data_IF_626012690393
#
_entry.id   IF_626012690393
#
_cell.length_a   1.000
_cell.length_b   1.000
_cell.length_c   1.000
_cell.angle_alpha   90.00
_cell.angle_beta   90.00
_cell.angle_gamma   90.00
#
_symmetry.space_group_name_H-M   'P 1'
#
loop_
_entity.id
_entity.type
_entity.pdbx_description
1 polymer ?
#
# COMPACT_ATOMS: atom_id res chain seq x y z
N UNK A 1 -8.97 8.26 7.98
CA UNK A 1 -9.44 9.25 8.09
C UNK A 1 -9.10 10.57 7.49
N UNK A 2 -7.70 10.63 7.34
CA UNK A 2 -7.58 12.13 6.63
C UNK A 2 -7.88 11.82 5.48
N UNK A 3 -7.69 10.86 4.70
CA UNK A 3 -7.74 10.95 2.91
C UNK A 3 -9.09 11.04 3.16
N UNK A 4 -10.53 10.44 3.65
CA UNK A 4 -11.35 9.99 3.54
C UNK A 4 -12.26 11.62 3.37
N UNK A 5 -11.48 12.27 4.51
CA UNK A 5 -12.16 13.85 4.94
C UNK A 5 -11.62 15.21 4.45
N UNK A 6 -10.23 14.67 4.06
CA UNK A 6 -9.97 15.90 3.05
C UNK A 6 -10.45 15.81 1.44
N UNK A 7 -10.96 14.78 0.99
CA UNK A 7 -11.56 14.42 -0.32
C UNK A 7 -12.45 14.43 -0.71
N UNK A 8 -13.00 13.64 -0.08
CA UNK A 8 -14.88 13.03 -0.19
C UNK A 8 -15.47 13.79 0.55
N UNK A 9 -15.37 14.09 1.77
CA UNK A 9 -16.18 15.04 2.64
C UNK A 9 -16.22 16.40 2.68
N UNK A 10 -15.26 17.04 1.45
CA UNK A 10 -14.78 18.38 1.39
C UNK A 10 -15.91 18.95 0.69
N UNK A 11 -16.79 19.92 0.92
CA UNK A 11 -17.24 20.84 -0.01
C UNK A 11 -16.81 21.10 -1.45
N UNK A 12 -17.18 20.38 -2.70
CA UNK A 12 -17.00 21.15 -3.58
C UNK A 12 -16.42 22.76 -3.56
N UNK A 13 -15.02 22.88 -4.06
CA UNK A 13 -14.63 24.49 -4.61
C UNK A 13 -15.51 24.97 -5.30
N UNK A 14 -15.66 24.77 -6.58
CA UNK A 14 -16.31 24.81 -7.91
C UNK A 14 -17.34 23.69 -8.09
N UNK A 15 -18.83 24.46 -8.49
CA UNK A 15 -19.69 22.90 -9.33
C UNK A 15 -18.91 22.86 -10.25
N UNK A 16 -18.24 21.41 -10.27
CA UNK A 16 -17.82 20.79 -11.46
C UNK A 16 -18.53 20.16 -12.14
N UNK A 17 -19.11 19.92 -13.19
CA UNK A 17 -19.86 18.95 -14.09
C UNK A 17 -19.12 17.57 -13.98
N UNK A 18 -19.23 17.10 -12.66
CA UNK A 18 -18.19 15.78 -13.01
C UNK A 18 -19.15 14.58 -13.14
N UNK A 19 -18.57 13.89 -14.63
CA UNK A 19 -18.98 12.94 -15.33
C UNK A 19 -18.19 11.78 -14.69
N UNK A 20 -19.25 10.61 -14.27
CA UNK A 20 -19.52 9.54 -13.54
C UNK A 20 -18.05 8.86 -14.20
N UNK A 21 -17.65 7.57 -13.46
CA UNK A 21 -16.29 7.09 -13.73
C UNK A 21 -16.38 6.14 -14.84
N UNK A 22 -15.55 6.30 -15.93
CA UNK A 22 -15.67 5.75 -17.28
C UNK A 22 -15.64 4.15 -16.63
N UNK A 23 -16.43 2.99 -17.51
CA UNK A 23 -16.50 1.81 -17.18
C UNK A 23 -15.24 1.15 -17.40
N UNK A 24 -14.05 1.75 -18.02
CA UNK A 24 -12.74 0.92 -18.15
C UNK A 24 -12.16 1.08 -16.90
N UNK A 25 -12.12 1.81 -15.93
CA UNK A 25 -11.47 1.98 -15.27
C UNK A 25 -12.60 2.00 -14.00
N UNK A 26 -14.01 1.43 -13.64
CA UNK A 26 -14.51 1.11 -12.62
C UNK A 26 -14.76 -0.64 -12.54
N UNK A 27 -14.13 -1.38 -13.99
CA UNK A 27 -14.09 -2.76 -13.71
C UNK A 27 -13.13 -3.07 -13.05
N UNK A 28 -11.83 -2.68 -13.06
CA UNK A 28 -10.24 -3.43 -12.06
C UNK A 28 -10.28 -2.94 -10.84
N UNK A 29 -11.19 -1.90 -10.17
CA UNK A 29 -11.86 -1.36 -9.60
C UNK A 29 -12.51 -2.56 -8.40
N UNK A 30 -13.95 -2.99 -9.48
CA UNK A 30 -14.71 -3.96 -8.82
C UNK A 30 -14.06 -5.14 -8.77
N UNK A 31 -13.40 -5.73 -9.57
CA UNK A 31 -12.60 -6.65 -9.76
C UNK A 31 -11.22 -6.64 -8.25
N UNK A 32 -10.96 -5.63 -8.37
CA UNK A 32 -9.65 -5.87 -6.79
C UNK A 32 -11.09 -5.56 -5.69
N UNK A 33 -12.07 -4.99 -5.49
CA UNK A 33 -13.06 -5.19 -4.85
C UNK A 33 -13.41 -6.68 -4.32
N UNK A 34 -13.68 -7.39 -5.70
CA UNK A 34 -14.02 -8.87 -5.29
C UNK A 34 -13.20 -9.36 -4.64
N UNK A 35 -12.18 -9.36 -5.03
CA UNK A 35 -10.74 -10.01 -4.49
C UNK A 35 -10.60 -10.17 -3.13
N UNK A 36 -10.78 -8.57 -2.92
CA UNK A 36 -10.21 -8.29 -1.60
C UNK A 36 -11.68 -8.63 -0.70
N UNK A 37 -13.18 -9.05 -1.09
CA UNK A 37 -13.84 -9.89 -0.45
C UNK A 37 -13.70 -11.20 -0.50
N UNK A 38 -13.32 -11.66 -1.23
CA UNK A 38 -13.10 -12.94 -1.70
C UNK A 38 -12.06 -13.78 -0.58
N UNK A 39 -10.38 -13.00 -0.58
CA UNK A 39 -9.75 -13.08 0.51
C UNK A 39 -9.80 -12.94 1.79
N UNK A 40 -10.50 -11.80 1.82
CA UNK A 40 -11.10 -12.09 3.49
C UNK A 40 -11.81 -12.12 4.04
N UNK A 41 -12.95 -13.14 3.13
CA UNK A 41 -14.09 -14.26 3.80
C UNK A 41 -13.46 -15.63 3.43
N UNK A 42 -12.75 -15.89 2.75
CA UNK A 42 -11.80 -17.18 2.78
C UNK A 42 -10.04 -16.74 2.74
N UNK A 43 -9.76 -16.86 3.46
CA UNK A 43 -8.70 -16.22 3.62
C UNK A 43 -7.20 -17.64 3.62
N UNK A 44 -8.05 -19.10 3.81
CA UNK A 44 -7.61 -20.47 3.43
C UNK A 44 -6.46 -19.98 1.51
N UNK A 45 -6.90 -19.43 0.73
CA UNK A 45 -5.98 -19.32 -0.75
C UNK A 45 -4.69 -18.58 -0.53
N UNK A 46 -5.04 -17.47 -0.04
CA UNK A 46 -3.66 -16.34 0.44
C UNK A 46 -2.89 -16.94 1.37
N UNK A 47 -3.60 -17.95 2.34
CA UNK A 47 -2.84 -18.41 3.49
C UNK A 47 -2.08 -19.92 3.01
N UNK A 48 -2.30 -20.35 2.05
CA UNK A 48 -1.68 -21.81 1.51
C UNK A 48 -0.41 -21.50 0.95
N UNK A 49 -0.70 -20.26 -0.08
CA UNK A 49 0.34 -19.82 -1.27
C UNK A 49 1.33 -19.04 0.03
N UNK A 50 1.68 -18.26 1.23
CA UNK A 50 2.06 -17.78 2.04
C UNK A 50 2.79 -19.25 3.01
N UNK A 51 2.05 -19.83 3.00
CA UNK A 51 2.83 -20.92 4.00
C UNK A 51 3.75 -22.04 3.41
N UNK A 52 2.90 -22.23 2.00
CA UNK A 52 4.20 -22.53 0.90
C UNK A 52 5.41 -22.39 0.60
N UNK A 53 5.50 -20.83 0.35
CA UNK A 53 6.67 -19.86 0.63
C UNK A 53 7.05 -20.02 1.78
N UNK A 54 7.01 -19.87 2.65
CA UNK A 54 7.73 -19.87 4.08
C UNK A 54 8.29 -21.20 4.03
N UNK A 55 7.57 -22.49 3.87
CA UNK A 55 8.57 -23.53 3.86
C UNK A 55 9.46 -23.67 2.76
N UNK A 56 9.51 -23.13 1.83
CA UNK A 56 10.52 -23.10 0.81
C UNK A 56 11.81 -22.55 1.34
N UNK A 57 11.42 -20.85 2.16
CA UNK A 57 12.30 -20.80 2.75
C UNK A 57 13.13 -20.99 3.99
N UNK A 58 12.44 -22.28 4.67
CA UNK A 58 12.66 -22.77 5.74
C UNK A 58 13.01 -22.28 7.29
N UNK A 59 10.90 -21.36 6.94
CA UNK A 59 10.58 -20.97 7.80
C UNK A 59 9.99 -21.65 8.52
N UNK A 60 9.43 -22.09 9.75
CA UNK A 60 8.70 -22.98 10.75
C UNK A 60 7.33 -22.31 10.63
N UNK A 61 6.50 -22.98 10.05
CA UNK A 61 4.70 -22.71 10.07
C UNK A 61 4.14 -23.02 10.99
N UNK A 62 3.94 -22.53 11.74
CA UNK A 62 2.44 -22.73 13.28
C UNK A 62 1.76 -23.66 12.54
N UNK A 63 0.98 -24.98 12.83
CA UNK A 63 0.31 -25.78 12.49
C UNK A 63 -1.08 -25.09 12.54
N UNK A 64 -1.62 -24.38 11.61
CA UNK A 64 -2.92 -23.66 11.48
C UNK A 64 -3.59 -24.71 11.34
N UNK A 65 -4.61 -24.98 11.46
CA UNK A 65 -5.69 -25.88 11.06
C UNK A 65 -6.66 -25.48 10.57
N UNK A 66 -6.40 -25.20 9.38
CA UNK A 66 -7.69 -24.26 8.23
C UNK A 66 -8.70 -25.07 7.83
N UNK A 67 -9.75 -24.62 7.94
CA UNK A 67 -11.14 -25.03 7.30
C UNK A 67 -11.38 -23.51 6.37
N UNK A 68 -12.68 -23.79 5.42
CA UNK A 68 -12.40 -22.52 4.33
C UNK A 68 -12.84 -21.49 4.72
N UNK A 69 -13.64 -21.13 5.94
CA UNK A 69 -13.83 -20.29 6.89
C UNK A 69 -13.68 -19.93 8.25
N UNK A 70 -12.86 -20.86 8.94
CA UNK A 70 -12.31 -20.88 9.92
C UNK A 70 -10.65 -20.90 10.37
N UNK A 71 -9.84 -20.24 10.57
CA UNK A 71 -8.40 -20.17 10.74
C UNK A 71 -8.30 -19.98 12.60
N UNK A 72 -8.02 -21.62 12.52
CA UNK A 72 -7.75 -21.55 14.10
C UNK A 72 -6.39 -22.20 14.38
N UNK A 73 -5.64 -20.94 14.85
CA UNK A 73 -4.83 -20.86 15.58
C UNK A 73 -4.63 -21.67 17.14
N UNK A 74 -3.58 -22.11 17.47
CA UNK A 74 -3.74 -22.76 19.02
C UNK A 74 -4.27 -21.73 20.34
N UNK A 75 -4.21 -20.50 20.05
CA UNK A 75 -4.68 -19.63 20.76
C UNK A 75 -5.79 -18.88 20.71
N UNK A 76 -6.93 -19.32 19.66
CA UNK A 76 -8.20 -18.52 19.51
C UNK A 76 -8.88 -18.78 18.36
N UNK A 77 -10.17 -19.46 17.94
CA UNK A 77 -10.60 -19.47 16.85
C UNK A 77 -11.00 -18.06 16.08
N UNK A 78 -10.95 -18.19 15.08
CA UNK A 78 -11.46 -16.49 13.88
C UNK A 78 -12.00 -17.31 13.08
N UNK A 79 -13.48 -16.90 13.03
CA UNK A 79 -14.15 -17.28 11.60
C UNK A 79 -14.42 -16.01 10.93
N UNK A 80 -13.87 -15.56 9.64
CA UNK A 80 -13.98 -14.40 9.17
C UNK A 80 -15.52 -14.47 8.79
N UNK A 81 -16.46 -15.82 7.71
CA UNK A 81 -17.69 -15.64 7.53
C UNK A 81 -18.53 -15.01 8.53
N UNK A 82 -18.22 -15.62 9.72
CA UNK A 82 -19.56 -15.31 10.85
C UNK A 82 -19.36 -13.77 11.03
N UNK A 83 -17.83 -12.95 10.92
CA UNK A 83 -17.91 -12.05 11.64
C UNK A 83 -18.29 -10.97 10.09
N UNK A 84 -17.93 -11.46 8.75
CA UNK A 84 -18.41 -10.86 7.80
C UNK A 84 -20.35 -10.87 8.03
N UNK A 85 -20.65 -11.84 7.78
CA UNK A 85 -22.37 -12.09 8.00
C UNK A 85 -22.92 -11.49 9.01
N UNK A 86 -22.58 -10.82 10.56
CA UNK A 86 -22.66 -10.26 11.37
C UNK A 86 -22.51 -8.11 10.68
N UNK A 87 -21.39 -8.20 10.42
CA UNK A 87 -21.58 -6.54 9.98
C UNK A 87 -22.51 -6.44 8.48
N UNK A 88 -22.67 -7.38 7.67
CA UNK A 88 -23.64 -7.14 6.73
C UNK A 88 -24.90 -6.49 7.16
N UNK A 89 -25.23 -7.79 7.92
CA UNK A 89 -26.73 -8.36 8.60
C UNK A 89 -26.70 -6.78 9.72
N UNK A 90 -25.97 -6.12 9.84
CA UNK A 90 -26.33 -5.14 11.01
C UNK A 90 -26.41 -4.03 10.49
N UNK A 91 -25.47 -3.77 8.97
CA UNK A 91 -25.62 -2.66 8.19
C UNK A 91 -26.54 -2.73 7.04
N UNK A 92 -27.24 -3.71 6.86
CA UNK A 92 -28.72 -3.72 6.32
C UNK A 92 -29.53 -3.56 7.27
N UNK A 93 -29.90 -4.01 8.55
CA UNK A 93 -30.42 -3.33 9.36
C UNK A 93 -30.66 -2.04 9.82
N UNK A 94 -29.21 -1.18 9.73
CA UNK A 94 -28.98 -0.16 10.23
C UNK A 94 -29.58 1.04 8.76
N UNK A 95 -29.12 0.22 7.74
CA UNK A 95 -30.12 1.17 6.35
C UNK A 95 -31.54 1.15 6.46
N UNK A 96 -31.91 0.05 6.72
CA UNK A 96 -33.40 -0.21 6.82
C UNK A 96 -34.28 0.68 8.07
N UNK A 97 -33.41 0.74 9.22
CA UNK A 97 -33.76 1.59 10.15
C UNK A 97 -33.87 2.99 10.34
N UNK A 98 -32.57 3.56 9.61
CA UNK A 98 -32.15 4.98 9.74
C UNK A 98 -32.80 5.87 8.34
N UNK A 99 -33.10 6.49 8.29
CA UNK A 99 -33.84 7.10 6.72
C UNK A 99 -32.82 8.07 6.54
N UNK A 100 -32.32 7.37 5.27
CA UNK A 100 -31.14 7.67 4.28
C UNK A 100 -31.19 9.35 3.55
N UNK A 101 -32.56 9.79 3.70
CA UNK A 101 -32.38 11.57 3.22
C UNK A 101 -32.37 12.28 4.90
N UNK A 102 -31.38 12.57 5.09
CA UNK A 102 -30.51 13.49 5.98
C UNK A 102 -30.66 15.28 5.18
N UNK A 103 -31.05 15.92 5.33
CA UNK A 103 -30.50 17.50 4.77
C UNK A 103 -29.10 17.23 5.13
N UNK A 104 -28.60 18.39 4.43
CA UNK A 104 -27.68 18.83 4.34
C UNK A 104 -27.47 19.80 5.40
N UNK A 105 -27.08 19.66 6.83
CA UNK A 105 -27.08 20.82 7.78
C UNK A 105 -26.07 21.62 7.33
N UNK A 106 -26.15 22.84 7.67
CA UNK A 106 -25.24 23.77 7.97
C UNK A 106 -24.07 23.60 8.95
N UNK A 107 -22.35 23.36 8.60
CA UNK A 107 -21.93 23.12 9.80
C UNK A 107 -22.13 24.35 11.11
N UNK A 108 -21.69 23.83 12.21
CA UNK A 108 -21.49 24.79 13.00
C UNK A 108 -20.06 25.70 13.48
N UNK A 109 -20.69 27.06 13.15
CA UNK A 109 -19.91 27.77 12.83
C UNK A 109 -19.75 28.89 14.51
N UNK A 110 -19.92 28.06 15.35
CA UNK A 110 -19.87 29.01 16.76
C UNK A 110 -20.52 30.41 16.84
N UNK A 111 -21.63 29.88 16.12
CA UNK A 111 -22.31 31.11 16.33
C UNK A 111 -22.23 32.46 14.97
N UNK A 112 -21.60 32.09 14.33
CA UNK A 112 -21.48 33.18 13.09
C UNK A 112 -22.21 32.90 12.07
N UNK A 113 -23.16 33.62 11.55
CA UNK A 113 -23.88 33.18 10.40
C UNK A 113 -23.71 33.13 8.79
N UNK A 114 -22.53 33.51 8.83
CA UNK A 114 -21.58 33.67 7.44
C UNK A 114 -20.94 32.64 7.05
N UNK A 115 -20.78 32.21 5.70
CA UNK A 115 -20.25 31.23 5.33
C UNK A 115 -18.17 31.09 5.49
N UNK A 116 -18.02 30.48 6.29
CA UNK A 116 -16.78 30.40 6.88
C UNK A 116 -16.44 29.13 5.68
N UNK A 117 -15.51 29.90 4.47
CA UNK A 117 -15.00 28.59 3.43
C UNK A 117 -13.33 28.27 4.43
N UNK A 118 -13.92 27.85 5.57
CA UNK A 118 -11.75 27.27 6.11
C UNK A 118 -12.29 26.01 5.26
N UNK A 119 -11.34 25.63 4.75
CA UNK A 119 -10.76 24.20 4.86
C UNK A 119 -9.60 23.94 5.57
N UNK A 120 -9.26 23.43 6.14
CA UNK A 120 -8.15 22.88 6.58
C UNK A 120 -7.00 21.50 5.52
N UNK A 121 -5.98 22.22 5.39
CA UNK A 121 -5.08 21.47 4.15
C UNK A 121 -5.17 20.03 4.75
N UNK A 122 -4.70 18.84 4.13
CA UNK A 122 -4.17 17.33 4.39
C UNK A 122 -2.87 17.58 5.13
N UNK A 123 -2.12 18.50 4.82
CA UNK A 123 -0.70 18.62 5.59
C UNK A 123 -1.40 19.27 7.11
N UNK A 124 -1.71 20.12 7.30
CA UNK A 124 -2.35 20.59 8.52
C UNK A 124 -2.92 19.41 10.24
N UNK A 125 -3.19 18.36 9.17
CA UNK A 125 -3.95 16.83 9.82
C UNK A 125 -3.19 16.47 10.64
N UNK A 126 -1.80 16.39 10.36
CA UNK A 126 -0.84 16.13 11.50
C UNK A 126 0.08 16.65 11.67
N UNK A 127 -0.07 18.21 11.68
CA UNK A 127 1.43 18.92 12.02
C UNK A 127 1.90 18.84 13.16
N UNK A 128 0.79 18.89 14.46
CA UNK A 128 1.19 18.90 15.75
C UNK A 128 1.71 17.39 15.61
N UNK A 129 1.33 16.08 15.34
CA UNK A 129 2.45 14.49 15.05
C UNK A 129 3.55 15.29 14.70
N UNK A 130 3.79 15.93 13.50
CA UNK A 130 5.27 15.73 12.68
C UNK A 130 6.24 16.86 13.76
N UNK A 131 5.40 17.83 14.61
CA UNK A 131 5.91 18.95 15.10
C UNK A 131 6.98 17.80 16.74
N UNK A 132 6.10 17.40 17.09
CA UNK A 132 6.24 16.31 18.25
C UNK A 132 6.88 14.93 18.03
N UNK A 133 6.88 14.95 16.70
CA UNK A 133 7.94 13.71 16.27
C UNK A 133 8.69 14.26 15.60
N UNK A 134 9.62 15.57 15.43
CA UNK A 134 10.51 16.14 14.44
C UNK A 134 11.80 15.61 14.48
N UNK A 135 12.55 14.76 15.52
CA UNK A 135 13.37 14.12 15.20
C UNK A 135 13.86 12.95 14.20
N UNK A 136 12.43 12.32 14.25
CA UNK A 136 12.33 11.01 13.33
C UNK A 136 12.04 11.40 11.91
N UNK A 137 11.51 12.52 11.79
CA UNK A 137 11.16 13.31 10.01
C UNK A 137 12.22 13.57 10.40
N UNK A 138 13.36 14.45 10.70
CA UNK A 138 14.27 14.97 10.06
C UNK A 138 15.32 13.37 9.93
N UNK A 139 15.11 12.46 10.42
CA UNK A 139 16.35 11.33 10.23
C UNK A 139 15.65 10.95 8.69
N UNK A 140 14.68 10.93 8.65
CA UNK A 140 13.81 10.65 7.36
C UNK A 140 14.30 10.99 6.19
N UNK A 141 14.16 12.55 6.35
CA UNK A 141 14.49 13.14 5.36
C UNK A 141 15.91 13.06 5.26
N UNK A 142 17.14 13.30 5.71
CA UNK A 142 18.25 12.48 5.85
C UNK A 142 18.50 11.50 5.01
N UNK A 143 17.66 10.49 5.70
CA UNK A 143 17.97 9.11 5.04
C UNK A 143 17.23 9.31 2.92
N UNK A 144 16.08 9.92 3.23
CA UNK A 144 15.64 10.30 1.46
C UNK A 144 16.77 11.32 1.14
N UNK A 145 17.45 12.06 1.13
CA UNK A 145 18.50 12.71 0.77
C UNK A 145 19.55 11.26 0.32
N UNK A 146 20.20 10.88 1.55
CA UNK A 146 20.79 9.84 0.90
C UNK A 146 20.74 8.85 -0.01
N UNK A 147 19.27 7.96 0.14
CA UNK A 147 19.03 7.23 -1.11
C UNK A 147 19.03 8.01 -2.24
N UNK A 148 18.35 9.15 -2.66
CA UNK A 148 18.39 10.14 -3.97
C UNK A 148 20.07 10.19 -4.09
N UNK A 149 20.54 10.33 -3.67
CA UNK A 149 22.27 10.34 -4.15
C UNK A 149 22.37 9.04 -4.55
N UNK A 150 22.35 7.90 -3.84
CA UNK A 150 22.69 6.39 -3.99
C UNK A 150 22.07 6.33 -5.68
N UNK A 151 20.67 6.60 -5.35
CA UNK A 151 19.91 6.43 -7.18
C UNK A 151 20.81 7.12 -8.44
N UNK A 152 21.06 8.73 -7.54
CA UNK A 152 21.87 9.19 -8.83
C UNK A 152 22.85 9.15 -8.70
N UNK A 153 23.73 8.21 -8.13
CA UNK A 153 25.10 7.81 -8.45
C UNK A 153 24.79 5.86 -9.61
N UNK A 154 24.06 5.33 -8.92
CA UNK A 154 23.56 4.54 -9.72
C UNK A 154 22.99 4.18 -10.97
N UNK A 155 22.20 5.51 -11.79
CA UNK A 155 21.71 6.01 -12.96
C UNK A 155 23.02 6.38 -13.37
N UNK A 156 24.15 7.09 -12.74
CA UNK A 156 25.00 7.73 -13.66
C UNK A 156 25.75 6.55 -14.19
N UNK A 157 26.04 5.41 -13.24
CA UNK A 157 26.83 4.32 -13.32
C UNK A 157 26.07 3.35 -14.40
N UNK A 158 24.85 3.18 -14.31
CA UNK A 158 24.16 2.33 -15.27
C UNK A 158 24.24 3.35 -16.95
N UNK A 159 24.37 5.26 -17.22
CA UNK A 159 24.20 5.31 -18.12
C UNK A 159 26.17 5.44 -18.77
N UNK A 160 27.14 5.10 -17.67
CA UNK A 160 28.34 4.84 -18.63
C UNK A 160 28.11 3.58 -18.56
N UNK A 161 28.05 2.69 -17.97
CA UNK A 161 28.08 1.17 -18.54
C UNK A 161 27.45 1.15 -19.88
N UNK A 162 26.09 1.60 -19.80
CA UNK A 162 25.20 1.36 -21.15
C UNK A 162 25.88 2.02 -22.18
N UNK A 163 26.92 3.28 -22.21
CA UNK A 163 27.59 3.68 -23.17
C UNK A 163 28.71 2.61 -23.28
N UNK A 164 29.31 2.70 -22.73
CA UNK A 164 30.52 1.03 -22.37
C UNK A 164 30.20 0.01 -23.04
N UNK A 165 29.05 -0.50 -22.99
CA UNK A 165 28.63 -1.71 -23.98
C UNK A 165 28.22 -1.70 -24.97
N UNK A 166 27.78 -0.05 -25.45
CA UNK A 166 27.96 -0.25 -27.11
C UNK A 166 29.18 0.26 -28.20
N UNK A 167 30.20 0.09 -27.12
CA UNK A 167 31.41 -0.27 -27.74
C UNK A 167 32.18 -1.56 -28.09
N UNK A 168 32.16 -2.15 -29.02
CA UNK A 168 32.77 -3.68 -29.37
C UNK A 168 33.91 -4.21 -27.90
N UNK A 169 35.11 -3.09 -28.40
CA UNK A 169 36.49 -3.45 -27.83
C UNK A 169 36.32 -3.19 -26.34
N UNK A 170 35.09 -2.24 -25.98
CA UNK A 170 35.41 -2.23 -24.12
C UNK A 170 33.92 -3.32 -23.82
N UNK A 171 33.31 -4.05 -24.45
CA UNK A 171 32.71 -4.85 -24.39
C UNK A 171 33.02 -6.13 -23.82
N UNK A 172 33.99 -6.69 -24.99
CA UNK A 172 34.92 -7.71 -25.01
C UNK A 172 35.75 -8.14 -24.04
N UNK A 173 36.70 -6.39 -23.75
CA UNK A 173 37.97 -6.72 -22.38
C UNK A 173 37.03 -6.44 -21.27
N UNK A 174 35.77 -6.01 -20.91
CA UNK A 174 35.18 -6.52 -19.61
C UNK A 174 34.55 -7.32 -19.75
N UNK A 175 34.06 -8.36 -20.34
CA UNK A 175 33.76 -10.02 -20.76
C UNK A 175 34.74 -10.60 -20.01
N UNK A 176 36.02 -10.22 -20.97
CA UNK A 176 37.70 -10.76 -20.50
C UNK A 176 38.04 -10.76 -18.88
N UNK A 177 38.00 -9.59 -18.76
CA UNK A 177 37.78 -9.10 -17.34
C UNK A 177 37.12 -9.89 -16.43
N UNK A 178 35.54 -10.19 -16.31
CA UNK A 178 34.95 -10.64 -15.56
C UNK A 178 35.19 -11.95 -15.54
N UNK A 179 35.13 -12.85 -16.44
CA UNK A 179 35.85 -14.29 -16.72
C UNK A 179 36.92 -14.61 -16.25
N UNK A 180 38.06 -13.70 -16.04
CA UNK A 180 39.24 -13.87 -15.31
C UNK A 180 38.95 -13.52 -13.84
N UNK A 181 38.02 -12.70 -13.34
CA UNK A 181 37.24 -12.57 -12.44
C UNK A 181 36.96 -13.87 -11.33
N UNK A 182 35.96 -14.42 -12.20
CA UNK A 182 34.82 -15.26 -12.01
C UNK A 182 36.08 -16.57 -11.91
N UNK A 183 36.69 -16.88 -12.72
CA UNK A 183 37.86 -18.16 -12.82
C UNK A 183 38.57 -17.73 -11.24
N UNK A 184 38.98 -16.90 -11.02
CA UNK A 184 40.14 -16.97 -9.83
C UNK A 184 38.99 -16.79 -8.61
N UNK A 185 37.80 -16.03 -8.51
CA UNK A 185 37.16 -16.20 -7.20
C UNK A 185 36.68 -17.69 -7.49
N UNK A 186 36.39 -18.45 -8.36
CA UNK A 186 35.82 -20.23 -8.29
C UNK A 186 37.02 -20.55 -8.07
N UNK A 187 37.79 -20.89 -8.85
CA UNK A 187 39.19 -21.48 -9.11
C UNK A 187 40.05 -21.43 -7.66
N UNK A 188 39.73 -20.11 -6.77
CA UNK A 188 40.18 -20.03 -5.20
C UNK A 188 39.91 -20.79 -4.33
N UNK A 189 38.16 -21.54 -4.55
CA UNK A 189 37.85 -22.40 -3.57
C UNK A 189 38.23 -23.82 -3.54
N UNK A 190 38.93 -24.31 -4.57
CA UNK A 190 39.43 -25.28 -4.89
C UNK A 190 40.58 -25.36 -4.83
N UNK A 191 41.82 -24.79 -4.19
CA UNK A 191 43.23 -25.37 -3.39
C UNK A 191 43.29 -25.58 -1.44
#
# INVERSE_FOLDING_TARGET
>A
VKYFTAIFTKPPIKEIDAKEVPILMSAPQLLLALLCIAFGVYPIVPLKMISQALKSIGVPVISIVSYPSLIVPKTGSYSPIIIFAFLLVSTLMALLLIPSRGNVMSTWKTGRSEDLNVSMPADAYYRDFTEAFSEAYALGDVSKVFVQKVVKMGRMFGIKFEILSYNLDSMLSLAMALIVILVVVLGGVGL
#
